data_IF_985765167787
#
_entry.id   IF_985765167787
#
_cell.length_a   1.000
_cell.length_b   1.000
_cell.length_c   1.000
_cell.angle_alpha   90.00
_cell.angle_beta   90.00
_cell.angle_gamma   90.00
#
_symmetry.space_group_name_H-M   'P 1'
#
loop_
_entity.id
_entity.type
_entity.pdbx_description
1 polymer ?
#
# COMPACT_ATOMS: atom_id res chain seq x y z
N UNK A 1 -13.58 16.54 21.27
CA UNK A 1 -14.49 16.65 19.98
C UNK A 1 -13.37 16.31 18.72
N UNK A 2 -13.23 15.37 17.61
CA UNK A 2 -12.40 15.35 16.54
C UNK A 2 -12.93 16.91 15.64
N UNK A 3 -11.73 17.18 15.55
CA UNK A 3 -11.96 18.42 14.61
C UNK A 3 -11.55 17.69 12.77
N UNK A 4 -12.80 17.30 12.60
CA UNK A 4 -13.28 16.95 11.01
C UNK A 4 -12.72 17.90 10.31
N UNK A 5 -11.56 17.46 9.28
CA UNK A 5 -11.51 18.55 8.24
C UNK A 5 -12.58 18.52 7.42
N UNK A 6 -12.84 19.86 7.22
CA UNK A 6 -14.02 19.73 5.76
C UNK A 6 -13.46 19.55 4.69
N UNK A 7 -14.12 18.37 3.91
CA UNK A 7 -13.82 18.09 2.63
C UNK A 7 -13.21 19.80 1.97
N UNK A 8 -12.51 19.48 1.33
CA UNK A 8 -11.76 21.27 0.14
C UNK A 8 -12.92 20.66 -1.24
N UNK A 9 -13.92 20.95 -1.28
CA UNK A 9 -14.68 20.72 -2.33
C UNK A 9 -14.27 21.47 -3.74
N UNK A 10 -12.99 20.87 -3.75
CA UNK A 10 -11.88 21.52 -4.84
C UNK A 10 -11.64 20.60 -5.83
N UNK A 11 -11.22 20.53 -7.13
CA UNK A 11 -11.38 19.86 -8.28
C UNK A 11 -10.41 18.31 -7.83
N UNK A 12 -9.01 18.19 -7.50
CA UNK A 12 -8.21 17.60 -6.90
C UNK A 12 -8.65 16.67 -6.05
N UNK A 13 -9.46 17.43 -5.03
CA UNK A 13 -10.32 16.04 -4.13
C UNK A 13 -11.49 14.92 -4.58
N UNK A 14 -12.19 15.44 -5.22
CA UNK A 14 -12.92 14.74 -6.38
C UNK A 14 -11.91 13.62 -7.24
N UNK A 15 -11.02 14.24 -7.76
CA UNK A 15 -10.00 13.34 -8.86
C UNK A 15 -9.66 12.34 -8.28
N UNK A 16 -9.01 12.66 -7.22
CA UNK A 16 -8.37 11.70 -5.65
C UNK A 16 -9.38 10.91 -5.22
N UNK A 17 -10.86 11.04 -5.31
CA UNK A 17 -11.37 10.23 -4.75
C UNK A 17 -12.77 9.26 -6.09
N UNK A 18 -11.81 8.88 -6.73
CA UNK A 18 -12.56 7.83 -8.12
C UNK A 18 -12.81 7.22 -7.39
N UNK A 19 -14.15 6.84 -8.37
CA UNK A 19 -14.92 6.04 -7.85
C UNK A 19 -15.11 3.92 -9.24
N UNK A 20 -13.58 4.32 -9.74
CA UNK A 20 -13.29 3.19 -10.55
C UNK A 20 -12.02 3.19 -10.83
N UNK A 21 -11.27 2.33 -10.87
CA UNK A 21 -10.12 1.74 -11.15
C UNK A 21 -9.64 1.67 -12.64
N UNK A 22 -8.98 2.04 -12.82
CA UNK A 22 -8.29 2.43 -14.58
C UNK A 22 -6.99 1.80 -14.80
N UNK A 23 -6.67 1.90 -16.32
CA UNK A 23 -5.40 1.92 -16.61
C UNK A 23 -4.11 2.68 -16.10
N UNK A 24 -4.41 3.42 -16.31
CA UNK A 24 -3.55 5.23 -16.24
C UNK A 24 -3.32 5.05 -14.58
N UNK A 25 -4.26 4.63 -13.67
CA UNK A 25 -4.20 4.77 -11.83
C UNK A 25 -2.91 3.62 -11.98
N UNK A 26 -3.24 2.56 -12.52
CA UNK A 26 -2.16 1.29 -12.47
C UNK A 26 -0.53 1.71 -13.24
N UNK A 27 -0.48 2.58 -14.15
CA UNK A 27 0.61 2.88 -14.92
C UNK A 27 1.16 4.07 -13.63
N UNK A 28 0.28 4.98 -13.32
CA UNK A 28 1.02 6.11 -12.03
C UNK A 28 1.14 5.36 -11.15
N UNK A 29 0.50 4.32 -10.68
CA UNK A 29 0.94 3.30 -9.11
C UNK A 29 2.73 2.52 -9.85
N UNK A 30 3.25 2.51 -10.87
CA UNK A 30 4.12 2.15 -11.49
C UNK A 30 5.31 2.74 -10.74
N UNK A 31 5.46 4.07 -10.96
CA UNK A 31 6.61 4.81 -10.12
C UNK A 31 5.91 5.86 -8.74
N UNK A 32 7.41 6.64 -8.79
CA UNK A 32 6.72 7.54 -7.80
C UNK A 32 6.22 9.04 -8.53
N UNK A 33 5.95 9.85 -8.79
CA UNK A 33 5.74 11.09 -9.65
C UNK A 33 6.82 11.88 -9.32
N UNK A 34 7.23 12.76 -10.03
CA UNK A 34 9.00 13.36 -10.06
C UNK A 34 8.72 14.45 -8.60
N UNK A 35 7.64 15.07 -8.38
CA UNK A 35 7.63 15.90 -6.90
C UNK A 35 7.76 14.98 -5.95
N UNK A 36 7.51 13.78 -6.04
CA UNK A 36 7.17 12.81 -4.06
C UNK A 36 8.56 12.86 -3.95
N UNK A 37 8.66 13.26 -2.48
CA UNK A 37 9.20 13.28 -1.61
C UNK A 37 10.47 11.78 -1.56
N UNK A 38 11.71 12.23 -1.71
CA UNK A 38 12.72 10.76 -1.45
C UNK A 38 13.50 10.90 -0.27
N UNK A 39 14.41 10.37 -0.57
CA UNK A 39 15.79 10.28 1.12
C UNK A 39 16.33 11.45 0.62
N UNK A 40 17.02 12.11 1.82
CA UNK A 40 16.95 13.36 2.27
C UNK A 40 16.37 14.59 2.22
N UNK A 41 14.55 14.41 1.52
CA UNK A 41 13.78 15.42 1.75
C UNK A 41 13.56 15.76 3.50
N UNK A 42 12.50 16.79 3.58
CA UNK A 42 11.32 16.44 4.79
C UNK A 42 10.84 16.20 4.30
N UNK A 43 9.63 15.57 5.35
CA UNK A 43 8.60 14.95 5.27
C UNK A 43 7.31 16.58 5.20
N UNK A 44 6.21 16.10 3.96
CA UNK A 44 5.22 17.18 4.11
C UNK A 44 4.76 17.41 5.04
N UNK A 45 3.85 18.96 5.66
CA UNK A 45 2.99 18.94 6.31
C UNK A 45 1.84 18.30 6.48
N UNK A 46 1.82 17.49 7.66
CA UNK A 46 0.55 16.76 8.12
C UNK A 46 -0.19 16.92 9.70
N UNK A 47 -1.47 16.90 9.88
CA UNK A 47 -2.01 16.79 10.96
C UNK A 47 -3.03 15.57 11.07
N UNK A 48 -2.80 14.43 11.61
CA UNK A 48 -3.65 13.33 11.28
C UNK A 48 -4.72 13.05 12.33
N UNK A 49 -5.54 12.32 12.18
CA UNK A 49 -6.37 11.63 13.67
C UNK A 49 -5.82 10.14 14.12
N UNK A 50 -5.59 9.89 14.70
CA UNK A 50 -5.07 8.44 15.37
C UNK A 50 -6.32 7.46 15.73
N UNK A 51 -6.37 6.58 15.70
CA UNK A 51 -7.55 5.63 16.10
C UNK A 51 -7.65 5.37 17.48
N UNK A 52 -6.50 5.39 18.19
CA UNK A 52 -6.14 5.59 19.88
C UNK A 52 -5.60 6.72 20.61
N UNK A 53 -6.15 7.64 19.97
CA UNK A 53 -5.93 9.04 20.69
C UNK A 53 -5.05 10.36 20.15
N UNK A 54 -3.80 10.28 20.58
CA UNK A 54 -3.14 11.67 20.11
C UNK A 54 -3.31 11.60 19.21
N UNK A 55 -2.86 12.97 18.06
CA UNK A 55 -3.09 12.67 16.71
C UNK A 55 -1.44 12.83 16.28
N UNK A 56 -1.05 12.64 15.00
CA UNK A 56 -0.05 12.34 14.34
C UNK A 56 0.38 13.60 13.47
N UNK A 57 1.53 14.27 13.82
CA UNK A 57 2.14 15.58 13.14
C UNK A 57 3.09 15.76 12.09
N UNK A 58 3.31 16.08 11.89
CA UNK A 58 4.66 16.40 10.88
C UNK A 58 6.14 16.76 11.57
N UNK A 59 5.09 17.66 12.52
CA UNK A 59 5.76 18.60 13.79
C UNK A 59 5.77 18.10 15.12
N UNK A 60 5.52 16.75 15.45
CA UNK A 60 5.53 16.00 16.36
C UNK A 60 5.71 14.79 16.28
N UNK A 61 6.68 13.77 15.89
CA UNK A 61 6.78 12.46 15.27
C UNK A 61 7.14 11.67 16.74
N UNK A 62 7.95 12.30 17.77
CA UNK A 62 8.15 11.75 18.78
C UNK A 62 9.88 11.48 18.96
N UNK A 63 10.27 11.09 19.80
CA UNK A 63 12.03 10.23 19.54
C UNK A 63 12.34 9.52 18.89
N UNK A 64 11.51 8.92 18.19
CA UNK A 64 11.98 7.71 17.62
C UNK A 64 11.78 7.67 16.09
N UNK A 65 12.49 7.06 15.21
CA UNK A 65 12.45 6.87 13.59
C UNK A 65 11.21 6.23 13.55
N UNK A 66 10.40 6.89 12.50
CA UNK A 66 9.15 6.12 12.24
C UNK A 66 8.96 5.71 10.47
N UNK A 67 8.20 4.10 11.15
CA UNK A 67 8.09 3.90 9.75
C UNK A 67 6.57 4.40 9.32
N UNK A 68 6.50 5.41 8.62
CA UNK A 68 4.79 5.61 7.76
C UNK A 68 4.56 4.99 6.42
N UNK A 69 3.45 4.02 6.49
CA UNK A 69 2.71 3.44 5.38
C UNK A 69 1.36 4.05 5.38
N UNK A 70 0.92 4.06 3.94
CA UNK A 70 -0.24 4.10 3.19
C UNK A 70 -0.81 3.19 3.13
N UNK A 71 -2.01 3.28 2.78
CA UNK A 71 -2.46 1.76 2.52
C UNK A 71 -4.27 2.19 3.01
N UNK A 72 -5.26 0.89 1.84
CA UNK A 72 -6.51 0.49 1.76
C UNK A 72 -6.57 -0.27 2.28
N UNK A 73 -8.20 -0.74 2.30
CA UNK A 73 -8.86 -1.60 2.28
C UNK A 73 -8.80 -2.56 1.10
N UNK A 74 -9.08 -2.37 -0.14
CA UNK A 74 -9.12 -2.52 -1.24
C UNK A 74 -7.87 -2.43 -2.41
N UNK A 75 -6.66 -2.52 -1.42
CA UNK A 75 -5.61 -2.45 -2.03
C UNK A 75 -4.68 -4.21 -2.02
N UNK A 76 -4.68 -4.70 -3.00
CA UNK A 76 -3.42 -6.27 -2.96
C UNK A 76 -2.55 -5.89 -3.01
N UNK A 77 -1.68 -4.70 -2.52
CA UNK A 77 -0.64 -4.56 -2.34
C UNK A 77 -0.46 -4.46 -0.80
N UNK A 78 -1.57 -3.70 -0.36
CA UNK A 78 -1.53 -3.69 1.38
C UNK A 78 -1.91 -4.84 2.43
N UNK A 79 -3.14 -5.87 1.32
CA UNK A 79 -3.38 -7.60 1.52
C UNK A 79 -1.54 -7.76 1.97
N UNK A 80 -1.09 -7.75 0.85
CA UNK A 80 0.37 -8.36 1.04
C UNK A 80 1.25 -7.82 1.98
N UNK A 81 1.05 -6.66 2.34
CA UNK A 81 1.65 -5.86 3.17
C UNK A 81 1.61 -6.02 4.56
N UNK A 82 0.61 -6.18 5.06
CA UNK A 82 -0.18 -6.79 6.17
C UNK A 82 -0.02 -7.53 7.42
N UNK A 83 0.77 -8.84 6.20
CA UNK A 83 1.31 -9.94 7.09
C UNK A 83 3.14 -9.41 7.55
N UNK A 84 3.93 -8.74 6.29
CA UNK A 84 5.16 -8.12 6.75
C UNK A 84 5.38 -7.15 7.58
N UNK A 85 3.99 -6.36 7.50
CA UNK A 85 4.39 -5.18 8.37
C UNK A 85 4.20 -5.66 10.24
N UNK A 86 3.40 -6.81 10.42
CA UNK A 86 3.33 -7.23 11.19
C UNK A 86 4.41 -8.14 11.67
N UNK A 87 5.49 -8.45 11.14
CA UNK A 87 6.60 -9.58 11.61
C UNK A 87 7.62 -8.51 11.54
N UNK A 88 7.90 -7.38 11.13
CA UNK A 88 8.88 -5.99 11.47
C UNK A 88 8.41 -5.70 12.51
N UNK A 89 7.12 -5.38 12.78
CA UNK A 89 6.33 -4.46 13.86
C UNK A 89 7.07 -5.02 15.17
N UNK A 90 6.94 -6.83 14.93
CA UNK A 90 7.49 -7.53 16.08
C UNK A 90 8.88 -7.70 16.12
N UNK A 91 9.68 -7.24 15.42
CA UNK A 91 11.02 -7.47 14.91
C UNK A 91 12.01 -5.65 15.58
N UNK A 92 10.87 -5.24 15.23
CA UNK A 92 11.45 -3.42 15.00
C UNK A 92 10.59 -2.12 16.20
N UNK A 93 9.33 -2.33 16.43
CA UNK A 93 8.36 -1.90 16.81
C UNK A 93 8.71 -1.09 18.57
N UNK A 94 9.78 -1.53 18.70
CA UNK A 94 10.77 -1.29 20.14
C UNK A 94 11.28 -0.15 19.63
N UNK A 95 11.76 0.05 18.70
CA UNK A 95 12.70 0.77 18.72
C UNK A 95 12.60 1.82 17.18
N UNK A 96 11.08 1.70 16.94
CA UNK A 96 10.65 2.57 15.67
C UNK A 96 8.95 2.25 15.60
N UNK A 97 8.68 3.74 15.42
CA UNK A 97 7.23 3.76 16.03
C UNK A 97 6.52 3.71 14.38
N UNK A 98 5.86 3.00 14.27
CA UNK A 98 4.82 2.54 12.79
C UNK A 98 3.50 3.09 13.49
N UNK A 99 3.41 3.78 12.17
CA UNK A 99 1.98 4.39 12.09
C UNK A 99 1.70 3.73 10.17
N UNK A 100 0.29 3.39 10.05
CA UNK A 100 -0.43 3.33 9.06
C UNK A 100 -1.16 4.18 8.65
N UNK A 101 -1.24 5.03 7.75
CA UNK A 101 -1.91 5.94 7.33
C UNK A 101 -3.03 5.58 6.52
N UNK A 102 -4.77 5.60 6.59
CA UNK A 102 -5.58 5.10 6.14
C UNK A 102 -6.02 6.30 5.17
N UNK A 103 -5.71 5.30 3.84
CA UNK A 103 -6.20 6.77 2.62
C UNK A 103 -7.18 6.15 1.43
N UNK A 104 -7.13 6.61 0.36
CA UNK A 104 -8.56 6.16 -0.23
C UNK A 104 -8.45 5.22 -0.94
N UNK A 105 -9.98 4.36 -0.63
CA UNK A 105 -9.91 3.26 -1.43
C UNK A 105 -8.38 2.53 -2.60
N UNK A 106 -8.16 2.14 -2.83
CA UNK A 106 -7.22 1.79 -3.67
C UNK A 106 -7.87 1.25 -5.83
N UNK A 107 -8.77 0.26 -4.75
CA UNK A 107 -9.98 -0.11 -6.24
C UNK A 107 -11.68 -0.55 -5.08
N UNK A 108 -11.96 1.08 -5.42
CA UNK A 108 -13.61 0.90 -4.49
C UNK A 108 -14.51 0.26 -5.72
N UNK A 109 -15.08 -0.22 -4.58
CA UNK A 109 -16.19 -1.49 -5.28
C UNK A 109 -17.65 -1.28 -4.63
N UNK A 110 -18.42 -1.75 -4.73
CA UNK A 110 -19.89 -1.64 -4.84
C UNK A 110 -19.72 -1.99 -3.13
N UNK A 111 -18.98 -2.94 -2.44
CA UNK A 111 -19.04 -3.08 -1.02
C UNK A 111 -18.55 -2.74 -0.18
N UNK A 112 -16.76 -1.98 -0.75
CA UNK A 112 -16.35 -1.13 -0.27
C UNK A 112 -16.33 0.39 -1.14
N UNK A 113 -16.83 1.13 -1.01
CA UNK A 113 -16.82 2.65 -2.14
C UNK A 113 -15.80 3.45 -1.36
N UNK A 114 -15.74 4.28 -2.00
CA UNK A 114 -15.34 5.78 -1.52
C UNK A 114 -15.81 6.19 -0.30
N UNK A 115 -15.21 6.43 0.46
CA UNK A 115 -16.00 7.09 1.78
C UNK A 115 -16.03 8.40 1.44
N UNK A 116 -17.54 8.86 1.60
CA UNK A 116 -17.98 10.26 1.53
C UNK A 116 -18.42 11.31 2.56
N UNK A 117 -17.73 10.57 3.99
CA UNK A 117 -17.69 11.57 4.96
C UNK A 117 -16.78 10.87 6.10
N UNK A 118 -15.94 11.70 7.03
CA UNK A 118 -15.36 11.42 7.60
C UNK A 118 -15.33 10.39 8.53
N UNK A 119 -17.01 10.40 9.16
CA UNK A 119 -17.45 9.06 10.11
C UNK A 119 -16.69 7.81 8.74
N UNK A 120 -17.65 7.68 7.60
CA UNK A 120 -16.97 7.01 6.94
C UNK A 120 -15.49 6.55 7.06
N UNK A 121 -14.83 6.99 6.82
CA UNK A 121 -13.14 7.19 6.56
C UNK A 121 -12.66 7.01 7.46
N UNK A 122 -12.97 6.97 8.99
CA UNK A 122 -13.18 6.51 10.31
C UNK A 122 -13.40 4.70 10.37
N UNK A 123 -14.60 4.25 9.86
CA UNK A 123 -15.46 3.47 9.86
C UNK A 123 -13.93 2.32 9.04
N UNK A 124 -13.74 2.47 7.89
CA UNK A 124 -12.35 1.80 6.68
C UNK A 124 -11.29 1.72 7.59
N UNK A 125 -10.89 2.71 8.29
CA UNK A 125 -9.75 2.87 9.11
C UNK A 125 -9.82 1.50 10.30
N UNK A 126 -10.59 1.89 11.22
CA UNK A 126 -10.95 0.44 11.64
C UNK A 126 -11.02 -0.47 11.32
N UNK A 127 -11.76 -1.01 10.05
CA UNK A 127 -12.16 -2.24 9.12
C UNK A 127 -10.32 -2.56 8.75
N UNK A 128 -9.69 -1.70 8.17
CA UNK A 128 -7.95 -2.17 8.12
C UNK A 128 -7.83 -2.12 9.32
N UNK A 129 -7.89 -1.93 10.22
CA UNK A 129 -6.91 -2.10 11.44
C UNK A 129 -7.49 -3.53 11.72
N UNK A 130 -8.61 -3.89 11.96
CA UNK A 130 -8.82 -5.72 12.58
C UNK A 130 -8.94 -6.35 11.44
N UNK A 131 -9.21 -5.87 10.33
CA UNK A 131 -8.32 -6.64 9.13
C UNK A 131 -7.50 -7.08 9.30
N UNK A 132 -6.05 -6.70 9.26
CA UNK A 132 -5.22 -6.82 9.24
C UNK A 132 -4.28 -7.31 11.17
N UNK A 133 -5.46 -7.28 11.73
CA UNK A 133 -4.72 -7.39 13.18
C UNK A 133 -3.79 -6.52 13.44
N UNK A 134 -3.51 -5.71 13.13
CA UNK A 134 -2.26 -4.16 13.54
C UNK A 134 -2.81 -3.88 14.77
N UNK A 135 -1.73 -4.28 15.60
CA UNK A 135 -1.20 -3.88 16.88
C UNK A 135 0.02 -2.73 17.03
N UNK A 136 0.27 -1.89 16.16
CA UNK A 136 0.70 0.00 15.63
C UNK A 136 -0.80 0.69 14.95
N UNK A 137 -0.12 1.85 15.53
CA UNK A 137 -0.61 2.80 15.42
C UNK A 137 -1.49 2.92 13.88
N UNK A 138 -2.90 3.91 13.45
CA UNK A 138 -3.58 3.60 12.47
C UNK A 138 -3.64 5.34 12.72
N UNK A 139 -3.65 5.83 11.89
CA UNK A 139 -3.94 7.14 11.54
C UNK A 139 -4.89 7.28 10.24
N UNK A 140 -5.57 8.23 10.54
CA UNK A 140 -6.73 8.57 9.35
C UNK A 140 -6.64 9.84 8.75
N UNK A 141 -6.16 9.79 6.98
CA UNK A 141 -5.90 10.75 6.23
C UNK A 141 -7.32 11.51 6.20
N UNK A 142 -7.28 12.91 5.74
CA UNK A 142 -8.59 13.48 5.44
C UNK A 142 -9.00 12.62 3.94
N UNK A 143 -10.08 12.98 4.04
CA UNK A 143 -11.56 12.55 2.95
C UNK A 143 -11.06 12.79 1.24
N UNK A 144 -10.11 14.08 1.89
CA UNK A 144 -9.50 14.71 -0.34
C UNK A 144 -8.09 14.24 0.14
N UNK A 145 -7.57 13.41 0.77
CA UNK A 145 -6.25 12.68 1.09
C UNK A 145 -4.84 13.74 1.09
N UNK A 146 -5.48 15.04 1.68
CA UNK A 146 -4.40 15.88 1.95
C UNK A 146 -2.71 15.12 2.03
N UNK A 147 -2.29 14.76 3.08
CA UNK A 147 -1.57 13.82 3.45
C UNK A 147 -1.42 12.78 2.15
N UNK A 148 -1.75 12.26 1.90
CA UNK A 148 -1.27 10.82 0.66
C UNK A 148 -1.32 11.56 -0.41
N UNK A 149 -1.71 13.16 -0.80
CA UNK A 149 -1.36 13.71 -2.38
C UNK A 149 0.12 13.98 -1.63
N UNK A 150 0.33 15.20 -0.73
CA UNK A 150 1.74 15.26 -0.75
C UNK A 150 2.77 14.25 -0.60
N UNK A 151 2.74 13.20 -0.24
CA UNK A 151 3.61 12.31 -0.02
C UNK A 151 3.68 11.35 -1.81
N UNK A 152 2.50 12.16 -2.59
CA UNK A 152 2.68 11.66 -4.44
C UNK A 152 1.69 10.30 -4.59
N UNK A 153 0.25 10.40 -4.35
CA UNK A 153 -0.46 9.48 -3.75
C UNK A 153 -0.99 7.83 -4.43
N UNK A 154 0.56 7.23 -4.19
CA UNK A 154 0.94 5.86 -4.59
C UNK A 154 -0.09 5.29 -3.53
N UNK A 155 -0.79 4.17 -3.97
CA UNK A 155 -0.91 2.89 -3.20
C UNK A 155 0.21 2.32 -2.17
N UNK A 156 0.27 2.54 -0.85
CA UNK A 156 1.00 1.33 0.04
C UNK A 156 2.40 1.34 0.24
N UNK A 157 2.56 2.81 -0.45
CA UNK A 157 4.04 3.04 -0.42
C UNK A 157 4.12 3.61 1.52
N UNK A 158 5.69 3.18 1.58
CA UNK A 158 6.23 3.54 2.98
C UNK A 158 7.23 4.54 2.96
N UNK A 159 7.74 5.03 3.81
CA UNK A 159 8.62 6.02 4.47
C UNK A 159 9.15 5.74 6.02
N UNK A 160 10.85 5.51 5.98
CA UNK A 160 11.42 5.59 7.40
C UNK A 160 11.89 7.10 7.51
N UNK A 161 11.47 7.83 8.62
CA UNK A 161 11.79 9.01 8.38
C UNK A 161 12.45 9.18 10.10
N UNK A 162 13.81 9.92 10.28
CA UNK A 162 13.99 10.65 11.33
C UNK A 162 13.34 11.28 12.20
N UNK A 163 13.13 11.34 13.53
CA UNK A 163 12.74 12.32 14.41
C UNK A 163 12.60 13.68 14.54
N UNK A 164 13.53 14.08 13.62
CA UNK A 164 13.74 15.59 12.99
C UNK A 164 12.71 15.75 11.66
N UNK A 165 11.89 14.49 11.18
CA UNK A 165 11.27 14.80 9.67
C UNK A 165 12.44 14.74 8.71
N UNK A 166 13.48 13.86 8.60
CA UNK A 166 13.80 13.97 7.42
C UNK A 166 13.90 12.03 6.70
N UNK A 167 13.34 12.38 6.07
CA UNK A 167 13.17 10.72 5.08
C UNK A 167 14.58 10.07 4.93
N UNK A 168 14.56 9.03 5.33
CA UNK A 168 15.85 8.02 4.68
C UNK A 168 15.58 6.70 4.36
N UNK A 169 14.34 6.71 3.75
CA UNK A 169 14.19 5.28 2.94
C UNK A 169 12.90 5.61 2.52
N UNK A 170 12.41 5.30 1.31
CA UNK A 170 10.98 5.25 0.48
C UNK A 170 11.13 3.69 -0.16
N UNK A 171 9.70 3.06 0.25
CA UNK A 171 9.71 2.25 -0.73
C UNK A 171 8.81 2.45 -1.83
N UNK A 172 8.54 1.46 -2.71
CA UNK A 172 7.29 1.30 -4.00
C UNK A 172 6.20 0.96 -3.17
N UNK A 173 6.52 0.16 -2.58
CA UNK A 173 5.18 -0.86 -1.67
C UNK A 173 6.07 -1.47 -0.88
N UNK A 174 4.88 -1.22 0.58
CA UNK A 174 5.18 -1.70 1.75
C UNK A 174 5.57 -3.30 1.98
N UNK A 175 5.04 -3.81 1.19
CA UNK A 175 5.49 -5.45 0.90
C UNK A 175 6.66 -5.86 0.00
N UNK A 176 7.77 -5.06 0.11
CA UNK A 176 8.88 -5.32 0.24
C UNK A 176 9.76 -5.35 1.27
N UNK A 177 9.62 -6.43 1.81
CA UNK A 177 10.13 -7.28 2.88
C UNK A 177 11.42 -6.76 3.20
N UNK A 178 12.58 -7.07 2.03
CA UNK A 178 13.82 -7.20 2.40
C UNK A 178 14.14 -5.68 2.25
N UNK A 179 13.88 -4.92 1.76
CA UNK A 179 13.96 -3.33 1.70
C UNK A 179 13.89 -2.73 3.09
N UNK A 180 13.01 -3.13 3.38
CA UNK A 180 12.13 -2.54 4.36
C UNK A 180 13.10 -2.73 5.71
N UNK A 181 13.25 -4.22 5.69
CA UNK A 181 14.44 -4.74 7.06
C UNK A 181 15.62 -4.04 7.11
N UNK A 182 16.47 -3.83 5.71
CA UNK A 182 17.39 -3.83 5.84
C UNK A 182 17.58 -2.00 6.42
N UNK A 183 16.52 -1.11 6.03
CA UNK A 183 16.25 0.06 6.12
C UNK A 183 16.09 0.53 7.66
N UNK A 184 15.15 -0.60 8.28
CA UNK A 184 14.74 -0.61 9.56
C UNK A 184 16.15 -0.90 10.78
N UNK A 185 17.06 -2.11 10.18
CA UNK A 185 17.94 -2.48 10.86
C UNK A 185 19.01 -1.54 10.48
N UNK A 186 19.38 -0.79 9.94
CA UNK A 186 20.44 0.49 9.82
C UNK A 186 19.85 1.50 10.80
N UNK A 187 18.74 1.95 10.69
CA UNK A 187 17.54 2.85 11.29
C UNK A 187 17.95 2.74 13.27
N UNK A 188 17.73 1.65 13.15
CA UNK A 188 17.88 0.97 15.06
C UNK A 188 19.38 0.96 14.90
N UNK A 189 20.66 0.99 14.51
CA UNK A 189 21.62 0.80 14.59
C UNK A 189 22.51 2.56 14.44
N UNK A 190 21.88 3.24 14.48
CA UNK A 190 21.93 4.51 14.30
C UNK A 190 22.80 5.06 12.73
N UNK A 191 22.44 4.22 12.01
CA UNK A 191 23.46 4.27 10.35
C UNK A 191 22.15 5.24 9.51
N UNK A 192 22.67 5.16 8.21
CA UNK A 192 21.81 5.68 7.61
C UNK A 192 22.04 3.98 6.57
N UNK A 193 20.07 3.87 5.68
CA UNK A 193 20.38 2.64 5.55
C UNK A 193 21.34 2.71 3.68
N UNK A 194 21.76 1.45 3.46
CA UNK A 194 22.47 1.85 2.36
C UNK A 194 22.49 2.26 1.04
N UNK A 195 20.71 2.52 0.92
CA UNK A 195 20.18 3.51 -0.20
C UNK A 195 18.75 3.70 0.14
N UNK A 196 18.51 4.78 -0.67
CA UNK A 196 17.23 5.87 -0.35
C UNK A 196 15.80 4.88 -0.61
N UNK A 197 15.68 4.08 -1.45
CA UNK A 197 14.71 3.66 -2.05
C UNK A 197 14.60 2.25 -2.01
N UNK A 198 13.66 1.29 -2.20
CA UNK A 198 13.78 -0.33 -2.44
C UNK A 198 14.24 -0.30 -4.10
N UNK A 199 14.26 -2.00 -3.84
CA UNK A 199 14.83 -2.27 -5.29
C UNK A 199 13.67 -3.25 -5.85
N UNK A 200 13.29 -2.74 -7.38
CA UNK A 200 12.31 -3.80 -7.98
C UNK A 200 11.27 -4.31 -8.01
N UNK A 201 10.27 -4.26 -8.46
CA UNK A 201 8.61 -4.05 -8.16
C UNK A 201 8.28 -5.39 -8.76
N UNK A 202 9.25 -6.37 -9.15
CA UNK A 202 8.32 -7.84 -9.95
C UNK A 202 8.06 -8.51 -8.49
N UNK A 203 8.96 -8.96 -7.49
CA UNK A 203 8.51 -9.68 -6.80
C UNK A 203 7.89 -9.50 -5.38
N UNK A 204 7.08 -7.84 -5.67
CA UNK A 204 6.70 -7.14 -4.65
C UNK A 204 4.78 -7.19 -5.45
N UNK A 205 4.36 -7.18 -6.88
CA UNK A 205 3.52 -7.60 -7.66
C UNK A 205 3.05 -8.77 -7.65
N UNK A 206 4.24 -9.49 -7.31
CA UNK A 206 3.85 -11.27 -7.37
C UNK A 206 3.10 -11.50 -6.11
N UNK A 207 3.57 -10.50 -5.21
CA UNK A 207 2.97 -11.30 -4.24
C UNK A 207 1.59 -10.46 -4.45
N UNK A 208 1.25 -9.43 -4.56
CA UNK A 208 0.15 -8.77 -4.22
C UNK A 208 -1.11 -9.29 -5.33
N UNK A 209 -0.98 -10.04 -6.58
CA UNK A 209 -1.49 -10.61 -7.31
C UNK A 209 -2.16 -11.81 -6.73
N UNK A 210 -1.22 -12.58 -5.43
CA UNK A 210 -1.72 -13.78 -5.16
C UNK A 210 -2.92 -13.07 -3.87
N UNK A 211 -2.97 -11.77 -3.80
CA UNK A 211 -3.95 -11.25 -3.13
C UNK A 211 -5.42 -10.77 -3.59
N UNK A 212 -5.16 -10.70 -4.97
CA UNK A 212 -6.15 -9.94 -6.10
C UNK A 212 -7.57 -10.82 -5.60
N UNK A 213 -7.93 -11.83 -5.39
CA UNK A 213 -9.05 -12.60 -5.39
C UNK A 213 -9.25 -12.64 -4.35
N UNK A 214 -8.84 -12.14 -3.41
CA UNK A 214 -9.17 -11.60 -2.09
C UNK A 214 -10.06 -10.56 -1.85
N UNK A 215 -9.22 -10.03 -2.11
CA UNK A 215 -9.73 -8.27 -2.61
C UNK A 215 -10.63 -8.17 -3.06
N UNK A 216 -11.25 -8.74 -4.80
CA UNK A 216 -12.23 -8.96 -5.30
C UNK A 216 -13.14 -9.45 -4.57
N UNK A 217 -13.43 -10.66 -3.88
CA UNK A 217 -14.40 -10.99 -2.97
C UNK A 217 -14.94 -9.76 -1.96
N UNK A 218 -13.94 -9.14 -1.52
CA UNK A 218 -14.37 -8.04 -0.28
C UNK A 218 -14.52 -6.77 -1.15
N UNK A 219 -14.50 -6.69 -1.85
CA UNK A 219 -14.67 -5.21 -2.38
C UNK A 219 -16.12 -5.42 -3.40
N UNK A 220 -15.92 -6.22 -4.03
CA UNK A 220 -17.23 -7.12 -4.77
C UNK A 220 -16.73 -7.42 -6.08
N UNK A 221 -17.92 -7.83 -6.96
CA UNK A 221 -17.71 -7.83 -8.39
C UNK A 221 -17.65 -6.75 -9.87
N UNK A 222 -17.33 -5.71 -9.21
CA UNK A 222 -17.11 -4.16 -9.77
C UNK A 222 -15.85 -4.08 -10.12
N UNK A 223 -14.89 -4.51 -8.79
CA UNK A 223 -13.46 -4.21 -9.02
C UNK A 223 -12.87 -5.75 -10.13
N UNK A 224 -13.53 -6.52 -9.42
CA UNK A 224 -12.90 -7.38 -11.15
C UNK A 224 -13.29 -7.13 -12.40
N UNK A 225 -13.79 -6.23 -12.94
CA UNK A 225 -14.58 -5.90 -14.27
C UNK A 225 -13.58 -4.67 -14.56
N UNK A 226 -13.30 -3.86 -13.33
CA UNK A 226 -11.99 -3.08 -13.46
C UNK A 226 -10.80 -3.14 -13.34
N UNK A 227 -10.24 -4.30 -13.02
CA UNK A 227 -9.33 -4.84 -13.09
C UNK A 227 -8.92 -5.85 -14.42
N UNK A 228 -9.84 -6.47 -14.96
CA UNK A 228 -9.62 -7.00 -16.43
C UNK A 228 -9.40 -5.96 -17.21
N UNK A 229 -10.52 -4.84 -17.44
CA UNK A 229 -10.44 -3.67 -18.00
C UNK A 229 -8.98 -2.69 -18.04
N UNK A 230 -8.60 -3.19 -16.75
CA UNK A 230 -7.22 -1.62 -16.84
C UNK A 230 -5.68 -2.81 -16.80
N UNK A 231 -5.78 -3.56 -16.15
CA UNK A 231 -5.07 -4.52 -16.43
C UNK A 231 -5.37 -6.36 -16.58
N UNK A 232 -5.55 -6.28 -17.69
CA UNK A 232 -5.72 -7.98 -18.05
C UNK A 232 -4.88 -9.02 -18.05
N UNK A 233 -3.13 -8.64 -17.81
CA UNK A 233 -2.34 -9.63 -17.87
C UNK A 233 -2.31 -9.85 -16.44
N UNK A 234 -2.64 -8.61 -15.25
CA UNK A 234 -2.73 -9.07 -13.66
C UNK A 234 -3.82 -9.79 -12.79
N UNK A 235 -5.18 -9.45 -14.17
CA UNK A 235 -6.29 -10.04 -14.28
C UNK A 235 -6.04 -11.76 -13.93
N UNK A 236 -5.81 -12.08 -15.12
CA UNK A 236 -5.47 -13.49 -15.37
C UNK A 236 -4.48 -14.19 -15.02
N UNK A 237 -3.68 -13.54 -14.14
CA UNK A 237 -2.58 -14.24 -13.10
C UNK A 237 -3.05 -14.30 -12.13
N UNK A 238 -4.08 -13.46 -11.34
CA UNK A 238 -5.15 -13.56 -10.19
C UNK A 238 -6.09 -14.75 -10.26
N UNK A 239 -6.73 -15.12 -11.27
CA UNK A 239 -7.54 -15.78 -12.12
C UNK A 239 -6.96 -17.37 -11.53
N UNK A 240 -5.80 -17.12 -12.06
CA UNK A 240 -4.83 -18.41 -12.09
C UNK A 240 -4.20 -18.93 -10.49
N UNK A 241 -4.19 -18.21 -9.87
CA UNK A 241 -3.40 -17.73 -8.35
C UNK A 241 -4.31 -18.42 -7.58
N UNK A 242 -5.76 -18.78 -8.15
CA UNK A 242 -6.75 -19.71 -6.94
C UNK A 242 -6.48 -21.57 -7.53
N UNK A 243 -5.77 -22.05 -8.35
CA UNK A 243 -5.52 -22.75 -8.91
C UNK A 243 -4.27 -23.52 -7.51
N UNK A 244 -3.38 -22.46 -7.04
CA UNK A 244 -2.76 -22.47 -5.52
C UNK A 244 -3.08 -22.65 -4.67
N UNK A 245 -4.19 -22.93 -4.59
CA UNK A 245 -5.01 -22.66 -3.07
C UNK A 245 -4.49 -23.71 -1.62
N UNK A 246 -3.12 -24.29 -1.55
CA UNK A 246 -2.70 -24.87 -1.06
C UNK A 246 -1.43 -24.52 -0.66
N UNK A 247 -0.84 -23.25 -1.28
CA UNK A 247 -0.15 -22.11 -1.00
C UNK A 247 -0.33 -20.95 -0.24
N UNK A 248 -0.10 -20.66 0.30
CA UNK A 248 0.19 -18.82 0.79
C UNK A 248 0.26 -18.32 0.21
N UNK A 249 -1.23 -17.09 0.07
CA UNK A 249 -1.17 -16.32 -1.02
C UNK A 249 -0.57 -15.50 -1.42
N UNK A 250 0.96 -15.22 -0.62
CA UNK A 250 1.73 -14.24 -1.32
C UNK A 250 2.52 -15.02 -2.25
N UNK A 251 2.62 -16.39 -2.35
CA UNK A 251 3.02 -17.76 -3.30
C UNK A 251 2.52 -17.57 -4.77
N UNK A 252 1.59 -17.34 -4.42
CA UNK A 252 0.32 -17.77 -5.52
C UNK A 252 0.64 -16.99 -6.81
N UNK A 253 0.70 -15.85 -7.00
CA UNK A 253 0.68 -14.70 -7.83
C UNK A 253 2.16 -15.51 -8.69
N UNK A 254 3.26 -15.53 -7.79
CA UNK A 254 4.09 -16.25 -8.41
C UNK A 254 4.22 -17.76 -9.08
N UNK A 255 3.56 -18.55 -8.44
CA UNK A 255 3.28 -19.80 -8.77
C UNK A 255 2.66 -19.92 -10.34
N UNK A 256 1.21 -18.94 -10.37
CA UNK A 256 0.80 -18.70 -11.62
C UNK A 256 1.60 -17.93 -12.27
N UNK A 257 2.08 -17.17 -11.95
CA UNK A 257 3.55 -17.14 -13.61
C UNK A 257 4.09 -17.72 -13.75
N UNK A 258 4.83 -18.49 -12.93
CA UNK A 258 5.80 -19.79 -13.35
C UNK A 258 5.01 -20.42 -13.94
N UNK A 259 3.72 -21.19 -14.01
CA UNK A 259 2.99 -22.01 -14.72
C UNK A 259 2.44 -21.37 -15.79
N UNK A 260 1.75 -20.08 -16.29
CA UNK A 260 1.72 -19.33 -17.33
C UNK A 260 3.18 -19.88 -18.16
N UNK A 261 4.25 -19.27 -17.68
CA UNK A 261 5.22 -19.13 -18.46
C UNK A 261 6.03 -20.68 -19.23
N UNK A 262 5.86 -21.50 -18.45
CA UNK A 262 5.93 -22.74 -18.54
C UNK A 262 4.76 -23.59 -19.73
N UNK A 263 3.39 -22.91 -19.57
CA UNK A 263 2.52 -23.08 -20.71
C UNK A 263 3.26 -23.03 -21.90
N UNK A 264 3.12 -21.22 -21.76
CA UNK A 264 3.94 -20.36 -23.33
C UNK A 264 4.87 -21.25 -23.74
N UNK A 265 6.02 -21.46 -23.37
CA UNK A 265 7.54 -21.98 -23.85
C UNK A 265 6.75 -23.40 -24.69
N UNK A 266 6.33 -24.49 -23.01
CA UNK A 266 5.23 -25.47 -24.09
C UNK A 266 4.92 -25.57 -25.34
N UNK A 267 3.58 -24.29 -25.74
CA UNK A 267 3.23 -23.98 -27.04
C UNK A 267 4.29 -23.53 -27.96
N UNK A 268 5.38 -22.59 -27.41
CA UNK A 268 6.60 -22.14 -28.34
C UNK A 268 7.26 -23.18 -28.90
N UNK A 269 7.27 -24.34 -28.19
CA UNK A 269 7.82 -25.48 -28.75
C UNK A 269 7.72 -26.14 -29.62
N UNK A 270 6.49 -26.67 -29.70
CA UNK A 270 5.67 -27.65 -30.10
C UNK A 270 5.34 -26.67 -31.44
N UNK A 271 5.30 -25.52 -31.61
CA UNK A 271 4.70 -24.56 -32.99
C UNK A 271 6.24 -24.67 -33.61
N UNK A 272 7.32 -24.75 -32.90
CA UNK A 272 8.39 -24.70 -33.74
C UNK A 272 8.61 -26.54 -34.28
N UNK A 273 7.92 -26.94 -33.57
CA UNK A 273 8.30 -28.33 -34.19
C UNK A 273 7.48 -28.95 -35.33
N UNK A 274 5.83 -28.37 -35.37
CA UNK A 274 5.08 -28.26 -36.50
C UNK A 274 5.64 -27.57 -38.20
#
# INVERSE_FOLDING_TARGET
MIRTPAPTDDAAGRAYRFERFRTGLLLSDMSFPPDAPGAGDRIPAFDLATLDGPRFTSTDLGPLPVLLVFGSRTCPVTESAGPVLRRLHEEFGAAVRFVLVNTREAHPGQLVPQPRTFERKWEHALDLRRHHALRFEVAVDGIDGEAHRAFGPKPNSAYLVDPDGTIRYRAHWANDEGGLREALSAAVLGRAPARGHSRGMAGSLLRAVGHLPGTVRAAGSRVERDVWLAAPPLALLGRLSLLFGRLPADRRGAAAAAALLGFLLTVALVVLLL
#
